data_IF_964489372155
#
_entry.id   IF_964489372155
#
_cell.length_a   1.000
_cell.length_b   1.000
_cell.length_c   1.000
_cell.angle_alpha   90.00
_cell.angle_beta   90.00
_cell.angle_gamma   90.00
#
_symmetry.space_group_name_H-M   'P 1'
#
loop_
_entity.id
_entity.type
_entity.pdbx_description
1 polymer ?
#
# COMPACT_ATOMS: atom_id res chain seq x y z
N UNK A 1 11.24 25.92 -15.58
CA UNK A 1 10.74 24.70 -14.46
C UNK A 1 9.76 24.37 -13.81
N UNK A 2 9.68 22.99 -13.47
CA UNK A 2 8.31 22.41 -13.29
C UNK A 2 7.39 23.57 -11.88
N UNK A 3 5.82 23.99 -12.28
CA UNK A 3 5.49 24.65 -11.45
C UNK A 3 4.52 23.49 -10.45
N UNK A 4 4.31 24.43 -9.15
CA UNK A 4 3.69 23.58 -7.99
C UNK A 4 2.30 22.44 -8.22
N UNK A 5 2.13 23.45 -9.70
CA UNK A 5 1.02 22.10 -10.15
C UNK A 5 1.29 20.82 -11.15
N UNK A 6 2.36 20.98 -11.49
CA UNK A 6 3.36 20.05 -12.59
C UNK A 6 3.30 18.94 -11.66
N UNK A 7 4.15 19.29 -10.71
CA UNK A 7 5.01 18.33 -9.43
C UNK A 7 3.42 17.75 -9.20
N UNK A 8 2.43 18.68 -8.36
CA UNK A 8 1.06 17.51 -7.67
C UNK A 8 1.02 16.63 -8.59
N UNK A 9 0.33 17.03 -9.78
CA UNK A 9 0.58 16.22 -10.64
C UNK A 9 0.82 14.65 -11.32
N UNK A 10 2.43 14.77 -11.34
CA UNK A 10 3.26 13.88 -11.71
C UNK A 10 3.38 12.72 -10.40
N UNK A 11 3.46 13.29 -8.99
CA UNK A 11 3.46 13.10 -7.82
C UNK A 11 1.80 12.32 -7.68
N UNK A 12 0.84 12.58 -8.06
CA UNK A 12 -0.42 11.74 -8.00
C UNK A 12 -0.72 10.69 -8.93
N UNK A 13 0.47 10.69 -9.63
CA UNK A 13 0.36 9.66 -10.98
C UNK A 13 0.85 8.56 -10.09
N UNK A 14 2.01 9.19 -9.65
CA UNK A 14 3.13 8.05 -9.32
C UNK A 14 2.17 7.46 -7.42
N UNK A 15 1.39 7.88 -7.12
CA UNK A 15 0.27 7.29 -5.64
C UNK A 15 -0.31 6.82 -6.37
N UNK A 16 -1.32 6.57 -7.46
CA UNK A 16 -2.02 6.06 -8.27
C UNK A 16 -1.30 4.70 -8.10
N UNK A 17 -0.10 4.80 -9.03
CA UNK A 17 0.26 3.58 -9.74
C UNK A 17 0.43 2.76 -8.27
N UNK A 18 1.24 3.51 -7.30
CA UNK A 18 1.57 3.13 -5.98
C UNK A 18 0.28 1.96 -5.24
N UNK A 19 -0.94 2.78 -5.12
CA UNK A 19 -1.66 1.99 -4.84
C UNK A 19 -2.41 0.87 -5.67
N UNK A 20 -2.45 0.94 -6.83
CA UNK A 20 -2.80 -0.63 -7.80
C UNK A 20 -1.73 -1.63 -7.46
N UNK A 21 -0.46 -1.05 -7.11
CA UNK A 21 0.66 -1.81 -6.86
C UNK A 21 0.05 -2.87 -5.71
N UNK A 22 -0.26 -2.00 -4.61
CA UNK A 22 -0.76 -2.50 -3.14
C UNK A 22 -1.86 -2.94 -3.31
N UNK A 23 -3.03 -2.86 -3.73
CA UNK A 23 -3.90 -4.06 -4.26
C UNK A 23 -3.72 -5.01 -4.52
N UNK A 24 -2.74 -5.39 -5.62
CA UNK A 24 -1.75 -6.86 -6.60
C UNK A 24 -1.52 -7.36 -5.54
N UNK A 25 -0.79 -6.95 -4.57
CA UNK A 25 0.60 -6.88 -3.50
C UNK A 25 -0.59 -7.53 -2.19
N UNK A 26 -1.57 -7.03 -1.29
CA UNK A 26 -2.54 -7.57 -0.31
C UNK A 26 -3.30 -8.40 -1.14
N UNK A 27 -3.82 -8.64 -2.17
CA UNK A 27 -4.64 -9.87 -2.62
C UNK A 27 -3.88 -10.65 -3.11
N UNK A 28 -2.16 -10.64 -3.34
CA UNK A 28 -1.42 -12.18 -3.43
C UNK A 28 -1.20 -12.42 -2.10
N UNK A 29 -0.99 -11.96 -1.25
CA UNK A 29 -0.34 -12.24 0.09
C UNK A 29 -1.65 -12.68 0.99
N UNK A 30 -3.24 -11.70 0.34
CA UNK A 30 -4.41 -12.47 1.25
C UNK A 30 -4.46 -13.91 1.09
N UNK A 31 -4.71 -14.63 -0.54
CA UNK A 31 -4.63 -15.70 -1.33
C UNK A 31 -3.98 -17.01 -0.42
N UNK A 32 -2.75 -16.29 0.13
CA UNK A 32 -1.55 -17.34 0.57
C UNK A 32 -1.94 -17.54 2.25
N UNK A 33 -2.96 -16.83 3.02
CA UNK A 33 -2.88 -16.63 4.40
C UNK A 33 -3.84 -17.65 4.66
N UNK A 34 -3.39 -18.84 5.38
CA UNK A 34 -4.51 -19.98 5.42
C UNK A 34 -4.56 -19.64 7.09
N UNK A 35 -3.46 -19.59 7.50
CA UNK A 35 -3.65 -20.28 9.22
C UNK A 35 -3.84 -18.98 10.06
N UNK A 36 -3.28 -17.53 9.66
CA UNK A 36 -3.45 -16.15 10.49
C UNK A 36 -4.54 -15.15 9.96
N UNK A 37 -5.68 -15.88 10.35
CA UNK A 37 -7.01 -15.50 9.76
C UNK A 37 -7.45 -13.80 10.27
N UNK A 38 -6.52 -13.59 11.26
CA UNK A 38 -6.49 -12.10 11.64
C UNK A 38 -5.71 -10.94 11.13
N UNK A 39 -4.70 -11.49 10.59
CA UNK A 39 -3.66 -11.13 9.16
C UNK A 39 -4.78 -10.96 8.31
N UNK A 40 -5.45 -12.24 7.51
CA UNK A 40 -5.88 -12.13 6.61
C UNK A 40 -6.95 -11.14 6.43
N UNK A 41 -7.88 -11.01 7.21
CA UNK A 41 -9.06 -10.30 7.62
C UNK A 41 -8.76 -8.36 7.62
N UNK A 42 -7.26 -8.01 8.23
CA UNK A 42 -6.68 -7.31 8.03
C UNK A 42 -6.46 -6.30 6.88
N UNK A 43 -5.78 -7.47 5.96
CA UNK A 43 -5.50 -7.06 4.60
C UNK A 43 -6.85 -6.97 3.52
N UNK A 44 -7.67 -7.99 3.83
CA UNK A 44 -8.84 -7.75 3.28
C UNK A 44 -9.73 -6.46 3.53
N UNK A 45 -9.96 -6.21 4.66
CA UNK A 45 -10.31 -4.85 4.62
C UNK A 45 -9.66 -3.51 4.04
N UNK A 46 -7.87 -3.75 4.10
CA UNK A 46 -7.47 -2.55 3.38
C UNK A 46 -7.43 -2.69 1.77
N UNK A 47 -7.80 -3.68 1.42
CA UNK A 47 -8.32 -4.15 -0.24
C UNK A 47 -8.78 -3.41 -0.13
N UNK A 48 -10.48 -2.87 0.45
CA UNK A 48 -11.20 -2.11 -0.02
C UNK A 48 -11.02 -0.82 0.84
N UNK A 49 -10.38 -0.56 1.47
CA UNK A 49 -10.04 0.85 1.54
C UNK A 49 -8.70 1.31 0.21
N UNK A 50 -8.13 0.09 -0.05
CA UNK A 50 -7.30 0.92 -1.42
C UNK A 50 -8.05 1.00 -2.78
N UNK A 51 -8.72 -0.02 -2.88
CA UNK A 51 -9.81 0.44 -3.86
C UNK A 51 -10.65 1.63 -3.72
N UNK A 52 -11.00 2.61 -2.77
CA UNK A 52 -11.61 3.63 -2.28
C UNK A 52 -10.79 4.81 -2.97
N UNK A 53 -9.39 4.46 -2.42
CA UNK A 53 -8.07 5.58 -2.46
C UNK A 53 -8.08 5.77 -3.51
N UNK A 54 -7.66 4.34 -4.80
CA UNK A 54 -7.46 4.65 -5.98
C UNK A 54 -8.68 5.09 -6.78
N UNK A 55 -10.14 4.96 -6.27
CA UNK A 55 -11.35 6.09 -7.08
C UNK A 55 -10.78 7.81 -6.85
N UNK A 56 -10.51 7.88 -5.19
CA UNK A 56 -10.29 9.14 -5.21
C UNK A 56 -9.18 9.90 -6.07
N UNK A 57 -8.02 8.85 -6.04
CA UNK A 57 -7.20 9.85 -6.71
C UNK A 57 -7.60 10.06 -8.29
N UNK A 58 -8.51 8.97 -8.55
CA UNK A 58 -8.86 8.85 -9.93
C UNK A 58 -9.60 10.27 -10.45
N UNK A 59 -10.76 10.79 -9.41
CA UNK A 59 -11.25 12.12 -9.24
C UNK A 59 -10.06 13.29 -9.45
N UNK A 60 -9.43 13.16 -8.78
CA UNK A 60 -8.26 13.93 -8.91
C UNK A 60 -7.73 14.24 -9.79
N UNK A 61 -7.17 13.22 -10.34
CA UNK A 61 -6.60 13.31 -11.77
C UNK A 61 -7.44 13.93 -13.17
N UNK A 62 -8.94 13.09 -12.81
CA UNK A 62 -9.73 13.55 -13.92
C UNK A 62 -10.08 15.11 -14.10
N UNK A 63 -9.87 15.89 -12.99
CA UNK A 63 -10.16 17.16 -12.91
C UNK A 63 -8.88 17.89 -13.95
N UNK A 64 -7.86 17.17 -13.58
CA UNK A 64 -6.93 17.81 -14.70
C UNK A 64 -6.79 17.49 -16.38
N UNK A 65 -8.01 17.32 -16.76
CA UNK A 65 -7.76 16.26 -17.95
C UNK A 65 -6.74 14.96 -18.43
N UNK A 66 -6.13 14.71 -17.47
CA UNK A 66 -5.24 13.75 -17.61
C UNK A 66 -5.95 12.10 -17.60
N UNK A 67 -5.54 12.11 -18.98
CA UNK A 67 -6.16 10.23 -18.88
C UNK A 67 -4.98 9.27 -17.97
N UNK A 68 -5.50 8.34 -17.41
CA UNK A 68 -4.75 7.32 -16.56
C UNK A 68 -3.78 6.64 -18.15
N UNK A 69 -4.03 6.98 -19.28
CA UNK A 69 -3.08 6.16 -20.25
C UNK A 69 -1.66 6.63 -20.10
N UNK A 70 -1.43 7.69 -19.46
CA UNK A 70 0.04 8.51 -19.24
C UNK A 70 0.77 7.60 -18.15
N UNK A 71 0.12 6.73 -17.53
CA UNK A 71 0.41 5.72 -16.41
C UNK A 71 1.64 4.95 -16.28
N UNK A 72 1.68 4.48 -17.59
CA UNK A 72 2.41 3.13 -17.82
C UNK A 72 4.08 3.61 -17.90
N UNK A 73 4.61 4.16 -18.19
CA UNK A 73 5.92 4.39 -17.93
C UNK A 73 6.69 4.69 -16.45
N UNK A 74 5.70 4.47 -15.57
CA UNK A 74 6.03 4.54 -13.87
C UNK A 74 5.60 3.12 -13.37
N UNK A 75 5.02 2.11 -13.85
CA UNK A 75 4.65 1.45 -13.39
C UNK A 75 6.06 -0.25 -13.27
N UNK A 76 6.79 0.64 -14.12
CA UNK A 76 7.94 -0.36 -14.33
C UNK A 76 9.15 -0.07 -13.20
N UNK A 77 9.04 1.22 -12.49
CA UNK A 77 9.98 1.56 -11.45
C UNK A 77 9.41 0.99 -10.07
N UNK A 78 7.69 1.05 -9.76
CA UNK A 78 7.65 0.57 -8.50
C UNK A 78 7.59 -0.80 -8.38
N UNK A 79 7.16 -1.66 -9.97
CA UNK A 79 7.32 -2.81 -10.09
C UNK A 79 7.99 -3.71 -9.21
N UNK A 80 9.26 -2.69 -9.74
CA UNK A 80 10.69 -3.44 -8.98
C UNK A 80 10.50 -3.84 -7.38
N UNK A 81 10.04 -2.68 -6.84
CA UNK A 81 10.35 -2.64 -5.41
C UNK A 81 9.06 -4.14 -4.94
N UNK A 82 7.91 -3.75 -5.84
CA UNK A 82 6.48 -4.89 -5.49
C UNK A 82 6.83 -6.73 -5.42
N UNK A 83 7.89 -6.57 -6.81
CA UNK A 83 8.70 -8.03 -6.90
C UNK A 83 9.67 -8.46 -6.13
N UNK A 84 10.05 -7.61 -5.16
CA UNK A 84 11.51 -7.89 -4.26
C UNK A 84 10.40 -8.23 -2.83
N UNK A 85 9.00 -7.88 -2.94
CA UNK A 85 8.17 -7.93 -1.94
C UNK A 85 7.71 -9.43 -2.11
N UNK A 86 6.91 -9.64 -3.41
CA UNK A 86 5.79 -9.96 -3.80
C UNK A 86 6.37 -11.70 -4.11
N UNK A 87 7.37 -12.34 -4.35
CA UNK A 87 7.65 -13.19 -5.05
C UNK A 87 8.60 -14.40 -4.02
N UNK A 88 8.20 -13.65 -2.87
CA UNK A 88 8.87 -14.38 -2.21
C UNK A 88 8.24 -16.42 -1.62
N UNK A 89 8.89 -17.10 -2.28
CA UNK A 89 8.93 -18.45 -2.14
C UNK A 89 9.58 -18.96 -1.15
N UNK A 90 10.07 -17.99 0.15
CA UNK A 90 10.50 -18.39 1.54
C UNK A 90 9.55 -19.00 2.64
N UNK A 91 10.41 -19.85 3.38
CA UNK A 91 9.63 -20.41 4.36
C UNK A 91 8.87 -20.05 5.37
N UNK A 92 9.21 -18.64 5.76
CA UNK A 92 8.82 -17.41 6.29
C UNK A 92 8.24 -16.42 5.81
N UNK A 93 7.48 -16.78 4.58
CA UNK A 93 6.72 -15.72 4.03
C UNK A 93 5.74 -15.05 4.64
N UNK A 94 4.99 -15.35 6.03
CA UNK A 94 4.01 -14.75 6.24
C UNK A 94 4.68 -13.73 6.95
N UNK A 95 5.98 -14.18 8.26
CA UNK A 95 6.70 -12.74 8.56
C UNK A 95 6.91 -11.67 7.91
N UNK A 96 7.65 -12.20 6.61
CA UNK A 96 8.61 -11.18 6.14
C UNK A 96 7.75 -10.41 5.31
N UNK A 97 6.15 -10.87 4.59
CA UNK A 97 5.60 -10.10 4.04
C UNK A 97 4.57 -9.37 5.49
N UNK A 98 4.61 -9.74 6.34
CA UNK A 98 4.01 -8.33 6.96
C UNK A 98 4.94 -7.60 7.12
N UNK A 99 6.11 -7.56 7.58
CA UNK A 99 7.45 -6.67 7.62
C UNK A 99 7.22 -5.61 6.16
N UNK A 100 7.29 -6.32 5.22
CA UNK A 100 6.97 -5.36 4.20
C UNK A 100 6.00 -4.68 3.49
N UNK A 101 4.82 -5.29 4.44
CA UNK A 101 3.62 -4.45 4.73
C UNK A 101 3.78 -3.58 5.10
N UNK A 102 4.41 -3.45 6.48
CA UNK A 102 4.72 -2.60 7.54
C UNK A 102 5.13 -1.27 6.64
N UNK A 103 6.46 -1.51 6.00
CA UNK A 103 7.50 -0.27 5.47
C UNK A 103 6.29 -0.17 3.98
N UNK A 104 5.62 -0.61 3.43
CA UNK A 104 5.19 -0.16 2.26
C UNK A 104 4.11 0.76 2.87
N UNK A 105 3.59 0.19 3.87
CA UNK A 105 2.18 1.44 4.14
C UNK A 105 3.10 2.93 5.28
N UNK A 106 4.50 2.86 5.63
CA UNK A 106 5.15 3.63 5.86
C UNK A 106 5.67 4.67 4.86
N UNK A 107 5.57 4.21 3.48
CA UNK A 107 5.82 4.77 2.10
C UNK A 107 4.67 5.34 1.94
N UNK A 108 3.72 5.01 1.94
CA UNK A 108 2.12 5.67 1.50
C UNK A 108 1.91 6.91 2.19
N UNK A 109 2.18 6.75 3.44
CA UNK A 109 2.01 7.98 5.09
C UNK A 109 3.19 8.64 4.02
N UNK A 110 4.31 8.39 3.85
CA UNK A 110 5.15 9.56 3.29
C UNK A 110 4.82 9.92 1.73
N UNK A 111 4.15 9.43 1.01
CA UNK A 111 3.82 9.57 -0.26
C UNK A 111 2.49 10.81 0.04
N UNK A 112 1.27 10.36 0.86
CA UNK A 112 0.22 11.13 0.88
C UNK A 112 0.64 12.53 1.77
N UNK A 113 1.85 12.76 3.12
CA UNK A 113 2.19 13.90 3.51
C UNK A 113 2.79 14.76 2.39
N UNK A 114 3.43 14.28 1.30
CA UNK A 114 4.14 15.06 0.57
C UNK A 114 3.10 15.49 -0.77
N UNK A 115 1.56 15.04 -0.73
CA UNK A 115 0.53 15.18 -1.66
C UNK A 115 -0.17 16.33 -1.55
N UNK A 116 -0.20 16.55 0.27
CA UNK A 116 -1.33 16.87 0.93
C UNK A 116 -0.32 18.68 0.84
N UNK A 117 1.19 18.26 1.21
CA UNK A 117 1.90 20.01 0.77
C UNK A 117 2.16 20.74 -0.26
N UNK A 118 2.07 19.44 -1.59
CA UNK A 118 2.19 20.07 -3.03
C UNK A 118 -0.01 20.17 -2.81
N UNK A 119 -0.45 20.31 -2.36
CA UNK A 119 -1.82 20.46 -3.00
C UNK A 119 -2.08 21.84 -2.45
N UNK A 120 -1.46 22.12 -1.24
CA UNK A 120 -1.48 23.46 -0.69
C UNK A 120 -0.86 24.50 -1.36
N UNK A 121 0.35 24.01 -1.75
CA UNK A 121 1.37 24.60 -2.67
C UNK A 121 0.77 25.02 -4.01
N UNK A 122 0.11 24.16 -4.55
CA UNK A 122 -0.63 24.71 -5.92
C UNK A 122 -2.03 25.04 -5.96
N UNK A 123 -2.44 24.68 -4.67
CA UNK A 123 -4.02 25.92 -4.23
C UNK A 123 -4.68 24.97 -5.09
N UNK A 124 -5.02 23.52 -4.50
CA UNK A 124 -5.60 22.26 -4.90
C UNK A 124 -6.81 21.88 -3.56
N UNK A 125 -7.86 22.77 -3.09
CA UNK A 125 -8.27 22.32 -2.24
C UNK A 125 -8.59 20.81 -1.99
N UNK A 126 -9.16 20.63 -3.07
CA UNK A 126 -10.20 19.26 -3.28
C UNK A 126 -8.89 18.09 -3.62
N UNK A 127 -8.08 18.12 -3.92
CA UNK A 127 -6.69 17.50 -3.55
C UNK A 127 -6.23 16.94 -2.52
N UNK A 128 -6.17 18.18 -2.07
CA UNK A 128 -5.59 17.97 -0.57
C UNK A 128 -6.59 17.36 0.63
N UNK A 129 -7.89 17.46 0.37
CA UNK A 129 -9.06 17.14 1.38
C UNK A 129 -9.35 15.81 0.92
N UNK A 130 -9.01 14.76 -0.61
CA UNK A 130 -8.84 13.84 -0.56
C UNK A 130 -7.52 13.26 0.00
N UNK A 131 -6.50 13.36 -0.47
CA UNK A 131 -5.41 12.93 0.38
C UNK A 131 -5.43 13.03 1.95
N UNK A 132 -6.24 13.97 2.43
CA UNK A 132 -5.99 13.83 3.87
C UNK A 132 -7.26 13.23 4.48
N UNK A 133 -7.95 12.68 3.43
CA UNK A 133 -9.00 11.46 3.77
C UNK A 133 -8.61 10.02 3.64
N UNK A 134 -7.21 9.68 2.80
CA UNK A 134 -6.29 8.84 2.57
C UNK A 134 -5.29 8.61 3.85
N UNK A 135 -4.73 9.44 4.29
CA UNK A 135 -3.78 9.43 4.93
C UNK A 135 -3.98 8.45 6.88
N UNK A 136 -5.07 8.59 7.08
CA UNK A 136 -5.76 7.95 8.30
C UNK A 136 -5.67 6.48 8.21
N UNK A 137 -5.86 6.33 6.96
CA UNK A 137 -6.27 4.46 6.33
C UNK A 137 -4.59 4.16 6.34
N UNK A 138 -3.91 4.73 5.59
CA UNK A 138 -2.21 4.01 5.66
C UNK A 138 -1.53 4.02 7.42
N UNK A 139 -2.08 4.83 7.75
CA UNK A 139 -1.65 5.38 9.39
C UNK A 139 -1.96 3.47 10.19
N UNK A 140 -3.87 3.93 10.07
CA UNK A 140 -4.16 2.98 10.48
C UNK A 140 -3.51 1.18 10.44
N UNK A 141 -3.73 0.86 8.80
CA UNK A 141 -2.72 -0.03 8.71
C UNK A 141 -1.63 -0.47 8.99
N UNK A 142 -0.82 0.59 8.58
CA UNK A 142 0.85 0.96 9.64
C UNK A 142 0.96 0.45 11.19
N UNK A 143 0.17 0.91 12.07
CA UNK A 143 -0.13 1.04 13.37
C UNK A 143 -0.43 -0.70 13.43
N UNK A 144 -1.69 -1.08 13.21
CA UNK A 144 -1.90 -2.56 12.92
C UNK A 144 -0.94 -3.54 12.92
N UNK A 145 -0.05 -3.42 11.93
CA UNK A 145 0.75 -4.13 11.07
C UNK A 145 1.94 -4.06 12.40
N UNK A 146 2.45 -2.93 13.06
CA UNK A 146 2.92 -2.60 13.96
C UNK A 146 3.11 -3.22 15.30
N UNK A 147 1.79 -3.56 15.68
CA UNK A 147 1.35 -4.13 16.76
C UNK A 147 0.69 -5.59 16.63
N UNK A 148 1.03 -6.19 15.37
CA UNK A 148 0.69 -7.57 15.76
C UNK A 148 1.75 -8.13 14.82
N UNK A 149 2.92 -7.59 14.42
CA UNK A 149 3.99 -8.21 14.66
C UNK A 149 4.85 -9.49 15.31
N UNK A 150 4.79 -8.66 16.26
CA UNK A 150 5.28 -9.80 17.65
C UNK A 150 4.34 -10.86 17.76
N UNK A 151 3.01 -11.06 17.77
CA UNK A 151 1.71 -12.00 17.57
C UNK A 151 2.16 -13.18 16.29
N UNK A 152 2.01 -12.32 14.96
CA UNK A 152 2.34 -13.44 13.90
C UNK A 152 3.76 -13.62 13.94
N UNK A 153 4.56 -13.63 14.52
CA UNK A 153 6.10 -13.88 14.52
C UNK A 153 5.59 -15.17 15.67
N UNK A 154 5.76 -14.78 17.01
CA UNK A 154 5.32 -15.71 17.65
C UNK A 154 4.37 -17.30 17.32
N UNK A 155 3.26 -16.86 16.50
CA UNK A 155 2.22 -17.95 16.34
C UNK A 155 3.55 -18.25 14.87
N UNK A 156 3.83 -17.96 13.81
CA UNK A 156 4.82 -18.37 13.01
C UNK A 156 5.76 -19.39 13.67
N UNK A 157 6.69 -18.95 14.58
CA UNK A 157 7.56 -19.53 15.43
C UNK A 157 7.03 -21.46 15.87
N UNK A 158 5.63 -21.10 16.54
CA UNK A 158 5.06 -21.69 17.09
C UNK A 158 4.40 -23.33 16.19
N UNK A 159 4.46 -22.64 15.21
CA UNK A 159 4.11 -24.07 14.16
C UNK A 159 4.88 -24.43 13.79
N UNK A 160 6.23 -23.83 12.96
CA UNK A 160 7.40 -24.28 12.52
C UNK A 160 8.20 -25.10 13.43
N UNK A 161 7.49 -25.21 15.05
CA UNK A 161 8.78 -25.83 15.93
C UNK A 161 7.19 -27.45 16.20
N UNK A 162 5.97 -27.23 15.43
CA UNK A 162 5.35 -27.91 15.99
C UNK A 162 5.45 -29.03 14.43
N UNK A 163 5.95 -30.84 14.44
CA UNK A 163 5.72 -31.72 13.72
C UNK A 163 4.87 -31.77 12.86
N UNK A 164 4.48 -31.28 11.34
CA UNK A 164 3.53 -31.75 10.40
C UNK A 164 2.59 -30.53 10.41
N UNK A 165 3.08 -29.30 10.91
CA UNK A 165 1.82 -28.17 11.06
C UNK A 165 2.99 -27.67 9.82
N UNK A 166 2.27 -26.53 8.94
CA UNK A 166 2.63 -25.61 8.24
C UNK A 166 2.61 -24.38 8.68
N UNK A 167 3.58 -23.91 8.53
CA UNK A 167 3.90 -22.06 9.42
C UNK A 167 4.15 -21.31 8.34
N UNK A 168 4.22 -21.40 7.08
CA UNK A 168 4.65 -20.55 5.99
C UNK A 168 2.84 -19.66 5.52
N UNK A 169 1.55 -20.60 5.65
CA UNK A 169 0.74 -19.96 5.20
C UNK A 169 -0.31 -19.47 6.36
#
# INVERSE_FOLDING_TARGET
MATPKENLLDWLRDAHAMEQQAEKMLKAQSERLEHYPELKARIEQHIQETKGQQQLLDQCLQRYDESSSTLKDLTGKLMAFGQAVGGMTMSDEVVKGAMSGYVFENIEIAMYTVLIAAAKAAGDPETQAACEKILPQEEAMAQWLKDHLPQITQAFIERSATPHLEAKK
#
